data_IF_284893636418
#
_entry.id   IF_284893636418
#
_cell.length_a   1.000
_cell.length_b   1.000
_cell.length_c   1.000
_cell.angle_alpha   90.00
_cell.angle_beta   90.00
_cell.angle_gamma   90.00
#
_symmetry.space_group_name_H-M   'P 1'
#
loop_
_entity.id
_entity.type
_entity.pdbx_description
1 polymer ?
#
# COMPACT_ATOMS: atom_id res chain seq x y z
N UNK A 1 -6.09 5.64 10.23
CA UNK A 1 -6.56 6.28 9.55
C UNK A 1 -6.35 8.11 9.70
N UNK A 2 -7.03 8.51 10.36
CA UNK A 2 -6.88 9.86 10.98
C UNK A 2 -5.87 10.08 10.84
N UNK A 3 -4.68 9.59 11.95
CA UNK A 3 -3.18 9.56 12.67
C UNK A 3 -2.26 9.08 11.65
N UNK A 4 -2.03 8.30 10.80
CA UNK A 4 -1.44 7.80 9.96
C UNK A 4 -0.89 8.55 8.46
N UNK A 5 -2.54 8.87 8.10
CA UNK A 5 -2.52 9.09 6.57
C UNK A 5 -1.50 10.79 6.93
N UNK A 6 -1.95 11.89 7.80
CA UNK A 6 -1.23 13.24 7.87
C UNK A 6 0.51 12.77 8.32
N UNK A 7 0.62 11.56 9.12
CA UNK A 7 1.86 11.08 9.27
C UNK A 7 2.50 10.84 7.79
N UNK A 8 2.31 10.06 6.75
CA UNK A 8 2.79 9.63 5.58
C UNK A 8 2.89 10.96 4.71
N UNK A 9 2.10 11.92 4.77
CA UNK A 9 2.07 13.02 4.22
C UNK A 9 3.17 13.80 4.72
N UNK A 10 3.16 14.25 6.02
CA UNK A 10 4.44 14.55 6.64
C UNK A 10 6.04 13.82 6.09
N UNK A 11 5.97 12.62 5.51
CA UNK A 11 7.40 11.78 5.13
C UNK A 11 7.27 11.71 3.48
N UNK A 12 6.22 12.45 3.04
CA UNK A 12 6.46 12.62 1.27
C UNK A 12 5.81 11.44 1.28
N UNK A 13 5.04 10.05 2.00
CA UNK A 13 4.73 9.01 1.07
C UNK A 13 3.65 9.18 0.55
N UNK A 14 3.69 9.10 -0.93
CA UNK A 14 2.60 9.00 -1.38
C UNK A 14 1.94 7.88 -1.57
N UNK A 15 0.75 7.09 -0.19
CA UNK A 15 -0.16 6.10 -0.12
C UNK A 15 -1.47 6.36 -1.26
N UNK A 16 -1.20 5.93 -2.20
CA UNK A 16 -2.28 6.30 -3.61
C UNK A 16 -3.65 6.38 -2.76
N UNK A 17 -3.94 4.97 -2.52
CA UNK A 17 -5.69 4.36 -2.23
C UNK A 17 -5.32 4.53 -0.33
N UNK A 18 -4.47 4.91 0.20
CA UNK A 18 -3.78 4.92 1.59
C UNK A 18 -4.31 3.48 2.03
N UNK A 19 -3.82 2.40 2.03
CA UNK A 19 -3.56 0.63 1.95
C UNK A 19 -2.35 0.83 3.26
N UNK A 20 -2.11 1.52 3.57
CA UNK A 20 -0.59 1.16 4.73
C UNK A 20 -1.87 1.92 5.97
N UNK A 21 -2.63 2.86 5.96
CA UNK A 21 -3.45 3.41 7.15
C UNK A 21 -4.35 2.22 7.22
N UNK A 22 -5.21 1.79 6.09
CA UNK A 22 -6.41 0.81 6.25
C UNK A 22 -5.88 -0.45 6.15
N UNK A 23 -4.75 -1.24 6.10
CA UNK A 23 -4.79 -2.76 6.33
C UNK A 23 -3.62 -2.58 7.29
N UNK A 24 -2.20 -2.63 6.33
CA UNK A 24 -1.20 -2.35 7.36
C UNK A 24 -1.51 -1.75 8.97
N UNK A 25 -1.57 -0.96 8.96
CA UNK A 25 -1.94 -0.30 10.80
C UNK A 25 -2.81 -0.77 11.47
N UNK A 26 -4.26 -0.72 10.47
CA UNK A 26 -5.30 -1.06 11.03
C UNK A 26 -5.04 -2.98 11.98
N UNK A 27 -4.34 -3.72 10.45
CA UNK A 27 -4.33 -5.09 10.33
C UNK A 27 -3.90 -5.18 11.79
N UNK A 28 -2.32 -4.32 12.68
CA UNK A 28 -1.66 -4.81 12.97
C UNK A 28 -2.46 -4.29 14.53
N UNK A 29 -3.08 -3.14 14.62
CA UNK A 29 -3.88 -2.66 16.04
C UNK A 29 -4.88 -4.07 16.25
N UNK A 30 -5.27 -4.36 14.90
CA UNK A 30 -6.57 -5.69 15.15
C UNK A 30 -6.06 -6.88 15.78
N UNK A 31 -4.45 -7.37 14.98
CA UNK A 31 -3.95 -8.22 15.94
C UNK A 31 -4.05 -8.41 17.20
N UNK A 32 -3.37 -7.32 18.01
CA UNK A 32 -3.32 -6.85 18.99
C UNK A 32 -4.41 -7.05 19.93
N UNK A 33 -5.45 -6.38 19.26
CA UNK A 33 -6.71 -6.62 20.10
C UNK A 33 -7.25 -7.83 20.88
N UNK A 34 -6.63 -8.79 19.44
CA UNK A 34 -7.56 -10.34 19.83
C UNK A 34 -7.46 -10.46 21.27
N UNK A 35 -6.43 -10.39 22.09
CA UNK A 35 -6.09 -10.69 23.35
C UNK A 35 -7.08 -9.78 24.37
N UNK A 36 -8.24 -8.90 23.89
CA UNK A 36 -8.90 -8.66 24.17
C UNK A 36 -9.86 -9.43 24.36
N UNK A 37 -10.41 -10.37 23.83
CA UNK A 37 -11.42 -10.93 23.05
C UNK A 37 -11.72 -12.50 23.38
N UNK A 38 -10.25 -12.90 23.59
CA UNK A 38 -9.97 -14.30 23.49
C UNK A 38 -8.58 -13.96 24.81
N UNK A 39 -9.62 -14.86 25.86
CA UNK A 39 -8.95 -15.30 26.83
C UNK A 39 -7.43 -16.43 26.76
N UNK A 40 -7.06 -16.88 25.93
CA UNK A 40 -6.33 -18.13 25.49
C UNK A 40 -5.74 -16.99 24.73
N UNK A 41 -5.71 -16.09 24.22
CA UNK A 41 -4.76 -15.42 23.42
C UNK A 41 -3.59 -14.14 24.38
N UNK A 42 -1.96 -15.13 23.65
CA UNK A 42 -1.01 -14.30 24.57
C UNK A 42 -0.83 -13.19 23.82
N UNK A 43 -0.37 -12.10 24.23
CA UNK A 43 0.44 -11.19 23.43
C UNK A 43 1.70 -11.18 22.65
N UNK A 44 2.50 -11.95 23.32
CA UNK A 44 4.00 -12.68 22.47
C UNK A 44 3.38 -13.39 21.20
N UNK A 45 2.44 -14.30 21.59
CA UNK A 45 1.67 -14.62 19.99
C UNK A 45 1.41 -13.71 19.14
N UNK A 46 0.76 -12.59 19.78
CA UNK A 46 0.18 -12.05 18.67
C UNK A 46 1.08 -10.82 18.26
N UNK A 47 2.28 -10.23 18.64
CA UNK A 47 3.22 -9.83 18.54
C UNK A 47 4.39 -10.53 17.50
N UNK A 48 4.62 -11.90 17.83
CA UNK A 48 5.27 -12.66 16.62
C UNK A 48 4.76 -13.36 15.47
N UNK A 49 3.62 -13.35 15.50
CA UNK A 49 2.94 -13.63 14.37
C UNK A 49 2.69 -12.17 13.34
N UNK A 50 3.01 -11.38 13.93
CA UNK A 50 2.93 -9.86 13.41
C UNK A 50 4.42 -9.61 12.54
N UNK A 51 5.33 -9.93 12.73
CA UNK A 51 6.86 -10.22 12.83
C UNK A 51 6.89 -10.99 11.35
N UNK A 52 6.49 -11.97 12.09
CA UNK A 52 6.36 -12.95 10.84
C UNK A 52 6.04 -13.05 9.83
N UNK A 53 4.44 -12.78 9.65
CA UNK A 53 3.88 -12.22 8.31
C UNK A 53 4.43 -11.16 7.77
N UNK A 54 4.98 -9.91 8.70
CA UNK A 54 5.43 -8.96 7.97
C UNK A 54 6.80 -9.07 7.24
N UNK A 55 7.89 -9.77 7.86
CA UNK A 55 9.03 -10.43 7.15
C UNK A 55 8.40 -11.14 5.67
N UNK A 56 7.58 -12.15 6.67
CA UNK A 56 7.18 -12.89 5.08
C UNK A 56 6.79 -12.25 3.62
N UNK A 57 5.81 -11.20 3.88
CA UNK A 57 4.79 -10.45 3.06
C UNK A 57 5.91 -9.41 2.68
N UNK A 58 7.09 -8.41 3.33
CA UNK A 58 8.09 -7.68 2.61
C UNK A 58 9.20 -8.28 1.97
N UNK A 59 9.37 -9.71 2.44
CA UNK A 59 10.61 -10.13 1.30
C UNK A 59 9.72 -10.78 -0.06
N UNK A 60 9.14 -11.48 0.17
CA UNK A 60 7.97 -12.10 -1.06
C UNK A 60 8.30 -10.78 -2.22
N UNK A 61 7.55 -9.99 -1.34
CA UNK A 61 7.38 -8.76 -1.93
C UNK A 61 8.16 -7.99 -3.00
N UNK A 62 9.40 -7.94 -2.15
CA UNK A 62 10.58 -7.63 -2.34
C UNK A 62 10.93 -8.12 -3.80
N UNK A 63 11.21 -9.80 -3.86
CA UNK A 63 11.86 -10.15 -4.33
C UNK A 63 11.06 -10.10 -6.09
N UNK A 64 9.63 -10.67 -5.67
CA UNK A 64 8.68 -10.29 -6.85
C UNK A 64 8.81 -8.86 -8.00
N UNK A 65 8.57 -7.68 -7.17
CA UNK A 65 8.77 -6.80 -7.74
C UNK A 65 10.23 -6.06 -8.42
N UNK A 66 11.59 -6.96 -7.49
CA UNK A 66 13.04 -6.57 -8.05
C UNK A 66 12.64 -7.49 -9.29
N UNK A 67 11.87 -9.14 -9.02
CA UNK A 67 12.40 -9.81 -10.32
C UNK A 67 11.31 -9.04 -11.58
N UNK A 68 9.74 -8.36 -11.25
CA UNK A 68 9.04 -7.69 -12.56
C UNK A 68 9.76 -6.87 -13.09
N UNK A 69 10.67 -5.50 -11.79
CA UNK A 69 11.54 -4.82 -12.22
C UNK A 69 12.52 -4.71 -13.12
N UNK A 70 13.43 -5.98 -13.46
CA UNK A 70 14.45 -6.26 -13.93
C UNK A 70 13.90 -6.86 -15.49
N UNK A 71 13.12 -8.17 -16.01
CA UNK A 71 12.33 -8.25 -16.70
C UNK A 71 11.18 -7.45 -17.99
N UNK A 72 10.45 -6.56 -17.07
CA UNK A 72 9.58 -5.98 -18.05
C UNK A 72 9.03 -4.61 -17.53
N UNK A 73 9.69 -4.26 -16.46
CA UNK A 73 9.47 -2.84 -15.88
C UNK A 73 7.81 -2.88 -14.94
N UNK A 74 7.48 -2.12 -13.59
CA UNK A 74 6.92 -2.17 -13.08
C UNK A 74 6.06 -0.77 -13.05
N UNK A 75 6.48 0.34 -13.72
CA UNK A 75 6.77 2.50 -13.69
C UNK A 75 6.40 2.62 -15.17
N UNK A 76 5.76 3.26 -15.17
CA UNK A 76 5.33 3.36 -17.07
C UNK A 76 6.42 5.03 -17.05
N UNK A 77 6.88 5.10 -18.82
CA UNK A 77 7.43 6.09 -18.55
C UNK A 77 7.23 7.45 -18.34
N UNK A 78 8.25 8.20 -17.82
CA UNK A 78 7.79 10.12 -17.48
C UNK A 78 6.81 10.17 -18.43
N UNK A 79 6.78 10.36 -19.74
CA UNK A 79 6.42 11.18 -20.37
C UNK A 79 4.74 10.31 -20.22
N UNK A 80 4.47 9.33 -19.88
CA UNK A 80 3.27 8.62 -20.06
C UNK A 80 2.93 8.78 -18.26
N UNK A 81 2.77 9.06 -17.45
CA UNK A 81 3.39 9.43 -15.85
C UNK A 81 2.45 10.80 -16.03
N UNK A 82 3.42 11.36 -17.06
CA UNK A 82 3.03 13.47 -16.93
C UNK A 82 1.63 13.33 -17.55
N UNK A 83 1.37 12.82 -18.47
CA UNK A 83 0.40 12.74 -19.59
C UNK A 83 -0.62 12.06 -18.98
N UNK A 84 -1.09 11.10 -18.29
CA UNK A 84 -2.26 10.06 -17.72
C UNK A 84 -2.22 8.77 -18.03
N UNK A 85 -2.45 8.15 -17.74
CA UNK A 85 -2.63 6.27 -17.92
C UNK A 85 -3.55 6.66 -18.62
N UNK A 86 -4.62 7.18 -18.52
CA UNK A 86 -6.05 7.23 -19.09
C UNK A 86 -6.18 7.60 -21.02
N UNK A 87 -5.02 8.45 -20.86
CA UNK A 87 -4.80 8.78 -22.66
C UNK A 87 -3.48 8.11 -23.09
N UNK A 88 -2.20 7.88 -22.53
CA UNK A 88 -1.63 6.95 -22.39
C UNK A 88 -1.79 5.91 -23.30
N UNK A 89 -2.74 4.90 -22.26
CA UNK A 89 -2.71 3.34 -22.67
C UNK A 89 -4.31 3.31 -23.72
N UNK A 90 -5.02 4.29 -23.10
CA UNK A 90 -7.01 4.14 -23.88
C UNK A 90 -7.31 4.84 -24.74
N UNK A 91 -6.17 5.78 -24.98
CA UNK A 91 -6.33 7.08 -26.48
C UNK A 91 -7.62 7.99 -25.66
N UNK A 92 -8.03 8.52 -24.22
CA UNK A 92 -9.16 8.99 -24.14
C UNK A 92 -8.83 9.60 -22.53
N UNK A 93 -9.98 10.93 -22.21
CA UNK A 93 -10.05 10.96 -21.01
C UNK A 93 -10.87 10.29 -19.98
N UNK A 94 -10.76 9.91 -19.12
CA UNK A 94 -11.82 9.31 -18.12
C UNK A 94 -12.62 10.76 -17.78
N UNK A 95 -12.58 11.39 -17.69
CA UNK A 95 -13.65 12.76 -17.42
C UNK A 95 -13.58 13.88 -18.33
N UNK A 96 -13.69 13.68 -19.76
CA UNK A 96 -13.81 14.44 -20.70
C UNK A 96 -14.75 16.10 -20.77
N UNK A 97 -15.93 15.63 -19.37
CA UNK A 97 -16.28 16.73 -19.45
C UNK A 97 -15.71 18.05 -18.68
N UNK A 98 -14.54 17.95 -18.24
CA UNK A 98 -14.10 18.72 -16.83
C UNK A 98 -12.72 19.21 -17.67
N UNK A 99 -12.19 18.69 -18.45
CA UNK A 99 -11.30 19.13 -19.46
C UNK A 99 -11.09 20.27 -19.82
N UNK A 100 -12.04 21.23 -20.69
CA UNK A 100 -12.23 22.72 -20.62
C UNK A 100 -12.36 23.61 -19.38
N UNK A 101 -11.13 23.89 -18.78
CA UNK A 101 -11.97 24.98 -17.26
C UNK A 101 -10.77 26.05 -17.83
#
# INVERSE_FOLDING_TARGET
VVFAVPMLDKLKIDDVVGAIPVHLIAGIWGTIAVVLTKGDASIGGQLISIVIVGVFVFVVSLVIWFILKATMGIRVPEEDELMGLDKAELGMEAYPEFTNG
#
